data_IF_082190076041
#
_entry.id   IF_082190076041
#
_cell.length_a   1.000
_cell.length_b   1.000
_cell.length_c   1.000
_cell.angle_alpha   90.00
_cell.angle_beta   90.00
_cell.angle_gamma   90.00
#
_symmetry.space_group_name_H-M   'P 1'
#
loop_
_entity.id
_entity.type
_entity.pdbx_description
1 polymer ?
#
# COMPACT_ATOMS: atom_id res chain seq x y z
N UNK A 1 -29.80 -15.20 -0.35
CA UNK A 1 -29.40 -13.53 0.03
C UNK A 1 -28.07 -12.95 -0.59
N UNK A 2 -28.14 -11.75 -1.01
CA UNK A 2 -27.42 -11.34 -2.08
C UNK A 2 -26.16 -10.45 -1.20
N UNK A 3 -24.93 -10.95 -1.11
CA UNK A 3 -23.80 -10.33 -0.44
C UNK A 3 -22.93 -9.51 -0.98
N UNK A 4 -22.66 -8.04 -0.71
CA UNK A 4 -21.49 -7.53 -1.75
C UNK A 4 -20.47 -7.56 -0.32
N UNK A 5 -18.92 -7.51 -0.84
CA UNK A 5 -17.91 -7.24 0.01
C UNK A 5 -17.03 -6.07 -1.18
N UNK A 6 -16.54 -4.99 -0.12
CA UNK A 6 -15.91 -3.89 -0.93
C UNK A 6 -15.06 -4.33 -0.36
N UNK A 7 -14.21 -4.01 -1.02
CA UNK A 7 -12.30 -4.36 -0.78
C UNK A 7 -11.90 -6.29 -1.33
N UNK A 8 -10.94 -6.09 -1.81
CA UNK A 8 -10.66 -7.99 -2.18
C UNK A 8 -9.20 -8.11 -1.41
N UNK A 9 -9.04 -7.29 -0.61
CA UNK A 9 -7.33 -7.56 0.06
C UNK A 9 -7.80 -8.45 1.69
N UNK A 10 -7.20 -8.77 2.55
CA UNK A 10 -7.21 -9.85 3.05
C UNK A 10 -8.26 -10.08 3.65
N UNK A 11 -8.78 -9.25 4.41
CA UNK A 11 -10.28 -8.92 4.86
C UNK A 11 -11.61 -9.56 4.39
N UNK A 12 -11.63 -8.91 2.91
CA UNK A 12 -12.55 -9.26 2.26
C UNK A 12 -12.45 -10.69 1.90
N UNK A 13 -11.32 -11.49 1.50
CA UNK A 13 -10.91 -12.25 1.14
C UNK A 13 -11.48 -13.87 1.87
N UNK A 14 -11.23 -13.09 3.30
CA UNK A 14 -11.49 -14.36 4.50
C UNK A 14 -12.94 -14.06 4.82
N UNK A 15 -13.59 -12.93 4.58
CA UNK A 15 -14.96 -12.63 4.94
C UNK A 15 -15.70 -13.41 3.71
N UNK A 16 -15.76 -13.49 2.18
CA UNK A 16 -16.43 -14.22 1.44
C UNK A 16 -16.09 -15.50 1.39
N UNK A 17 -15.17 -16.35 1.66
CA UNK A 17 -14.95 -17.85 1.85
C UNK A 17 -15.48 -17.48 2.99
N UNK A 18 -15.42 -17.33 4.28
CA UNK A 18 -16.02 -17.69 5.30
C UNK A 18 -18.07 -17.43 5.22
N UNK A 19 -18.48 -16.55 4.63
CA UNK A 19 -19.40 -16.68 3.85
C UNK A 19 -19.87 -17.39 3.32
N UNK A 20 -19.07 -18.16 2.12
CA UNK A 20 -19.58 -19.37 1.25
C UNK A 20 -19.34 -20.46 2.47
N UNK A 21 -18.83 -20.71 3.51
CA UNK A 21 -18.51 -22.20 4.29
C UNK A 21 -20.32 -22.22 4.95
N UNK A 22 -20.54 -20.82 5.48
CA UNK A 22 -21.64 -20.42 6.46
C UNK A 22 -23.12 -20.35 5.67
N UNK A 23 -23.41 -20.12 4.28
CA UNK A 23 -24.38 -19.40 3.45
C UNK A 23 -23.45 -20.20 2.06
N UNK A 24 -24.22 -21.60 2.03
CA UNK A 24 -23.70 -22.22 0.69
C UNK A 24 -24.84 -21.73 -0.47
N UNK A 25 -25.72 -21.41 -0.19
CA UNK A 25 -26.47 -21.04 -1.24
C UNK A 25 -26.95 -19.40 -1.92
N UNK A 26 -26.23 -18.79 -0.83
CA UNK A 26 -25.85 -17.48 -1.48
C UNK A 26 -25.11 -16.53 -2.59
N UNK A 27 -25.69 -15.63 -3.25
CA UNK A 27 -25.06 -15.14 -4.09
C UNK A 27 -23.67 -14.08 -3.34
N UNK A 28 -22.15 -14.19 -3.47
CA UNK A 28 -21.75 -13.75 -2.95
C UNK A 28 -20.66 -12.49 -3.84
N UNK A 29 -20.54 -11.50 -3.54
CA UNK A 29 -19.72 -10.65 -4.59
C UNK A 29 -18.69 -9.78 -4.17
N UNK A 30 -17.50 -10.11 -4.34
CA UNK A 30 -16.07 -9.52 -3.99
C UNK A 30 -15.62 -8.47 -4.87
N UNK A 31 -15.38 -7.32 -4.63
CA UNK A 31 -15.38 -6.01 -5.14
C UNK A 31 -13.99 -5.46 -5.13
N UNK A 32 -12.84 -5.33 -5.98
CA UNK A 32 -11.81 -4.64 -5.73
C UNK A 32 -11.46 -3.60 -6.94
N UNK A 33 -10.77 -2.65 -6.70
CA UNK A 33 -10.37 -1.67 -7.56
C UNK A 33 -8.94 -1.95 -8.43
N UNK A 34 -8.19 -2.60 -7.81
CA UNK A 34 -7.36 -2.37 -8.87
C UNK A 34 -6.86 -3.78 -9.66
N UNK A 35 -6.20 -3.69 -10.84
CA UNK A 35 -5.71 -4.58 -11.89
C UNK A 35 -5.38 -5.82 -11.44
N UNK A 36 -5.41 -6.17 -10.26
CA UNK A 36 -4.63 -7.40 -9.45
C UNK A 36 -5.05 -8.07 -9.23
N UNK A 37 -5.23 -10.03 -9.05
CA UNK A 37 -5.39 -11.01 -8.17
C UNK A 37 -5.58 -10.23 -6.88
N UNK A 38 -6.35 -10.59 -6.08
CA UNK A 38 -6.62 -10.28 -4.15
C UNK A 38 -4.99 -11.06 -3.80
N UNK A 39 -4.23 -9.96 -3.04
CA UNK A 39 -3.34 -10.09 -2.79
C UNK A 39 -3.25 -9.16 -1.74
N UNK A 40 -1.77 -9.31 -0.58
CA UNK A 40 -1.40 -8.90 0.37
C UNK A 40 -0.14 -8.06 0.37
N UNK A 41 -0.73 -6.36 0.94
CA UNK A 41 -0.30 -5.52 0.96
C UNK A 41 1.29 -5.37 1.93
N UNK A 42 0.80 -6.34 2.80
CA UNK A 42 2.09 -6.96 3.49
C UNK A 42 3.19 -7.41 2.99
N UNK A 43 2.66 -8.26 1.73
CA UNK A 43 3.77 -8.82 0.83
C UNK A 43 4.55 -7.95 -0.05
N UNK A 44 4.05 -6.78 -0.15
CA UNK A 44 4.98 -5.86 -0.95
C UNK A 44 6.35 -5.33 -0.80
N UNK A 45 6.95 -5.20 0.82
CA UNK A 45 8.70 -5.34 1.39
C UNK A 45 9.10 -6.48 0.59
N UNK A 46 8.83 -7.85 0.62
CA UNK A 46 9.36 -9.06 0.41
C UNK A 46 9.80 -9.24 -1.30
N UNK A 47 8.60 -8.56 -1.79
CA UNK A 47 8.51 -7.90 -3.47
C UNK A 47 9.81 -7.52 -3.79
N UNK A 48 9.75 -6.48 -3.20
CA UNK A 48 10.91 -5.28 -3.19
C UNK A 48 11.89 -5.77 -3.25
N UNK A 49 12.47 -6.43 -2.02
CA UNK A 49 13.46 -7.29 -1.75
C UNK A 49 14.44 -8.37 -2.56
N UNK A 50 13.12 -8.76 -3.75
CA UNK A 50 13.46 -9.81 -4.26
C UNK A 50 13.15 -11.26 -3.75
N UNK A 51 12.97 -11.21 -2.61
CA UNK A 51 12.39 -12.75 -1.98
C UNK A 51 11.60 -13.63 -2.90
N UNK A 52 10.73 -12.71 -3.32
CA UNK A 52 9.10 -13.11 -3.57
C UNK A 52 9.25 -12.43 -5.26
N UNK A 53 8.05 -13.34 -6.01
CA UNK A 53 7.91 -12.56 -7.30
C UNK A 53 6.71 -12.43 -7.04
N UNK A 54 5.86 -11.24 -8.04
CA UNK A 54 4.25 -10.97 -7.70
C UNK A 54 3.35 -12.10 -7.37
N UNK A 55 3.41 -13.50 -7.96
CA UNK A 55 2.97 -14.44 -7.49
C UNK A 55 2.77 -14.39 -5.99
N UNK A 56 4.24 -14.04 -5.15
CA UNK A 56 4.04 -14.47 -4.24
C UNK A 56 3.08 -13.50 -3.23
N UNK A 57 2.86 -12.48 -3.82
CA UNK A 57 1.84 -11.52 -2.91
C UNK A 57 0.78 -12.35 -2.67
N UNK A 58 0.32 -12.74 -4.03
CA UNK A 58 -1.25 -13.36 -4.26
C UNK A 58 -1.89 -13.71 -2.70
N UNK A 59 -2.93 -13.62 -2.51
CA UNK A 59 -3.91 -14.23 -1.09
C UNK A 59 -4.36 -15.83 -1.78
N UNK A 60 -4.04 -16.06 -2.69
CA UNK A 60 -4.70 -17.39 -3.37
C UNK A 60 -4.07 -17.44 -4.31
N UNK A 61 -2.94 -19.01 -4.75
CA UNK A 61 -2.23 -18.91 -5.91
C UNK A 61 -3.13 -19.79 -6.70
N UNK A 62 -4.09 -20.53 -6.58
CA UNK A 62 -5.16 -20.63 -7.58
C UNK A 62 -5.93 -20.14 -8.50
N UNK A 63 -5.67 -20.23 -9.50
CA UNK A 63 -6.26 -18.93 -10.90
C UNK A 63 -8.09 -19.12 -10.52
N UNK A 64 -8.85 -20.37 -10.20
CA UNK A 64 -9.88 -20.76 -10.21
C UNK A 64 -10.34 -21.09 -8.44
N UNK A 65 -9.74 -20.69 -7.62
CA UNK A 65 -9.87 -20.60 -6.32
C UNK A 65 -11.37 -20.05 -6.01
N UNK A 66 -11.67 -18.68 -6.57
CA UNK A 66 -12.77 -17.88 -6.55
C UNK A 66 -14.40 -18.24 -6.95
N UNK A 67 -13.93 -19.08 -8.56
CA UNK A 67 -14.64 -19.67 -9.05
C UNK A 67 -15.47 -20.76 -8.89
N UNK A 68 -14.05 -22.21 -8.18
CA UNK A 68 -14.59 -23.01 -7.43
C UNK A 68 -16.09 -22.92 -6.14
N UNK A 69 -15.44 -21.92 -5.32
CA UNK A 69 -15.87 -21.33 -4.27
C UNK A 69 -17.28 -20.91 -4.74
N UNK A 70 -17.74 -20.56 -6.16
CA UNK A 70 -19.12 -19.65 -6.67
C UNK A 70 -19.13 -18.05 -6.01
N UNK A 71 -17.73 -17.50 -5.81
CA UNK A 71 -17.43 -16.44 -5.36
C UNK A 71 -17.35 -15.67 -6.59
N UNK A 72 -18.20 -14.92 -6.84
CA UNK A 72 -17.92 -13.76 -8.08
C UNK A 72 -17.25 -12.60 -7.79
N UNK A 73 -15.89 -12.33 -8.65
CA UNK A 73 -15.23 -11.01 -8.80
C UNK A 73 -15.77 -9.84 -9.64
N UNK A 74 -15.68 -8.90 -9.01
CA UNK A 74 -16.11 -7.56 -10.22
C UNK A 74 -14.51 -6.56 -9.67
N UNK A 75 -14.09 -5.84 -10.86
CA UNK A 75 -13.36 -5.09 -10.70
C UNK A 75 -13.94 -3.90 -10.67
N UNK A 76 -13.98 -2.97 -10.06
CA UNK A 76 -14.69 -1.44 -10.06
C UNK A 76 -14.41 -0.42 -8.80
N UNK A 77 -14.50 0.92 -8.56
CA UNK A 77 -14.52 1.66 -7.52
C UNK A 77 -16.31 1.91 -6.91
N UNK A 78 -16.42 1.48 -5.75
CA UNK A 78 -17.40 1.95 -5.48
C UNK A 78 -17.43 3.48 -5.07
N UNK A 79 -18.56 4.29 -5.58
CA UNK A 79 -18.75 5.90 -5.42
C UNK A 79 -19.63 6.28 -4.03
N UNK A 80 -20.75 5.28 -4.21
CA UNK A 80 -21.85 5.96 -3.29
C UNK A 80 -22.51 4.88 -2.75
N UNK A 81 -22.93 4.51 -1.82
CA UNK A 81 -24.10 3.57 -1.33
C UNK A 81 -24.85 4.05 -0.48
N UNK A 82 -26.44 3.58 -0.99
CA UNK A 82 -27.53 4.15 -0.73
C UNK A 82 -28.21 3.20 0.09
N UNK A 83 -27.80 3.25 1.30
CA UNK A 83 -28.86 2.33 2.43
C UNK A 83 -29.91 2.28 2.31
N UNK A 84 -31.09 3.18 2.11
CA UNK A 84 -32.74 3.35 1.93
C UNK A 84 -32.92 2.55 1.01
N UNK A 85 -32.12 2.22 -0.35
CA UNK A 85 -32.10 1.34 -1.42
C UNK A 85 -31.62 0.41 -1.33
N UNK A 86 -30.48 0.23 -0.22
CA UNK A 86 -29.38 -1.29 -0.57
C UNK A 86 -28.86 -1.14 -1.59
N UNK A 87 -28.63 0.06 -2.32
CA UNK A 87 -28.05 -0.08 -4.12
C UNK A 87 -26.29 0.50 -3.63
N UNK A 88 -25.41 0.35 -4.36
CA UNK A 88 -24.20 0.64 -4.52
C UNK A 88 -23.80 1.55 -6.11
N UNK A 89 -23.23 2.61 -6.11
CA UNK A 89 -23.14 3.15 -7.46
C UNK A 89 -21.80 2.40 -7.81
N UNK A 90 -21.03 2.41 -8.82
CA UNK A 90 -19.95 2.28 -9.18
C UNK A 90 -19.69 3.52 -10.00
N UNK A 91 -18.34 3.46 -10.09
CA UNK A 91 -17.35 4.88 -11.37
C UNK A 91 -17.73 4.51 -12.80
N UNK A 92 -18.14 3.25 -13.25
CA UNK A 92 -18.85 3.37 -14.42
C UNK A 92 -20.40 3.35 -15.07
N UNK A 93 -21.22 3.80 -13.38
CA UNK A 93 -22.56 4.04 -13.22
C UNK A 93 -23.05 3.35 -13.10
N UNK A 94 -23.09 2.11 -13.03
CA UNK A 94 -23.23 0.48 -12.84
C UNK A 94 -23.76 0.70 -11.28
N UNK A 95 -25.68 0.68 -11.13
CA UNK A 95 -25.74 0.26 -9.53
C UNK A 95 -26.04 -1.48 -9.41
N UNK A 96 -25.80 -1.60 -8.45
CA UNK A 96 -25.44 -2.63 -8.00
C UNK A 96 -26.49 -3.09 -6.26
N UNK A 97 -27.55 -3.89 -6.43
CA UNK A 97 -28.18 -3.89 -5.46
C UNK A 97 -27.83 -5.41 -4.10
N UNK A 98 -27.99 -5.15 -3.20
CA UNK A 98 -27.32 -6.02 -2.07
C UNK A 98 -28.52 -6.22 -0.53
N UNK A 99 -28.36 -7.04 -0.49
CA UNK A 99 -29.23 -7.58 0.60
C UNK A 99 -28.28 -7.42 2.09
N UNK A 100 -27.08 -7.54 2.17
CA UNK A 100 -25.98 -7.40 3.33
C UNK A 100 -24.62 -6.81 2.39
N UNK A 101 -24.01 -5.77 2.36
CA UNK A 101 -22.77 -5.09 2.62
C UNK A 101 -21.97 -5.19 3.74
N UNK A 102 -20.77 -5.56 3.45
CA UNK A 102 -19.35 -5.66 3.98
C UNK A 102 -18.58 -4.62 3.46
N UNK A 103 -18.04 -3.34 4.23
CA UNK A 103 -16.87 -2.33 3.56
C UNK A 103 -15.54 -2.79 4.29
N UNK A 104 -14.65 -3.40 2.86
CA UNK A 104 -13.85 -3.84 4.03
C UNK A 104 -12.30 -3.31 2.83
N UNK A 105 -12.67 -1.80 2.63
CA UNK A 105 -11.78 -0.88 1.33
C UNK A 105 -10.39 -0.63 1.99
N UNK A 106 -10.27 -1.20 3.13
CA UNK A 106 -9.01 -0.72 3.97
C UNK A 106 -8.85 0.75 4.10
N UNK A 107 -7.42 1.00 3.79
CA UNK A 107 -6.50 2.04 3.87
C UNK A 107 -6.38 3.21 2.70
N UNK A 108 -5.74 4.38 2.99
CA UNK A 108 -4.69 4.81 1.78
C UNK A 108 -3.89 5.45 2.44
N UNK A 109 -2.88 5.81 2.39
CA UNK A 109 -1.44 6.67 2.02
C UNK A 109 -2.15 8.38 2.12
N UNK A 110 -1.74 8.78 3.24
CA UNK A 110 -1.55 10.35 3.38
C UNK A 110 -1.00 10.78 2.43
N UNK A 111 -1.25 11.91 1.41
CA UNK A 111 0.03 12.50 0.69
C UNK A 111 -0.40 14.01 1.17
N UNK A 112 0.62 14.50 1.58
CA UNK A 112 0.48 15.70 2.37
C UNK A 112 1.03 16.29 1.66
N UNK A 113 0.36 18.24 1.69
CA UNK A 113 -0.13 19.22 0.75
C UNK A 113 1.02 19.80 0.62
N UNK A 114 2.51 19.10 0.56
CA UNK A 114 4.03 19.63 -0.25
C UNK A 114 3.87 19.97 -1.67
N UNK A 115 4.35 20.78 -2.04
CA UNK A 115 4.20 21.35 -3.71
C UNK A 115 5.06 20.18 -4.09
N UNK A 116 4.90 20.28 -5.05
CA UNK A 116 5.68 18.58 -5.93
C UNK A 116 4.99 18.08 -5.61
N UNK A 117 4.36 16.81 -4.58
CA UNK A 117 4.36 15.42 -3.97
C UNK A 117 3.96 14.94 -5.29
N UNK A 118 3.03 15.32 -5.90
CA UNK A 118 2.50 14.46 -7.27
C UNK A 118 3.32 14.64 -8.55
N UNK A 119 4.59 14.81 -8.62
CA UNK A 119 5.61 14.96 -9.70
C UNK A 119 6.04 13.18 -9.86
N UNK A 120 5.58 12.60 -11.01
CA UNK A 120 6.03 11.67 -11.42
C UNK A 120 6.81 10.44 -11.04
N UNK A 121 8.11 11.12 -10.60
CA UNK A 121 9.14 10.38 -9.47
C UNK A 121 8.74 10.34 -8.08
N UNK A 122 7.69 10.89 -7.33
CA UNK A 122 7.28 10.75 -5.93
C UNK A 122 6.05 9.64 -5.66
N UNK A 123 6.58 8.29 -4.60
CA UNK A 123 5.88 7.24 -5.10
C UNK A 123 5.07 7.31 -3.65
N UNK A 124 4.27 6.56 -3.30
CA UNK A 124 3.25 5.98 -2.12
C UNK A 124 3.95 4.45 -2.53
N UNK A 125 4.39 3.71 -1.01
CA UNK A 125 4.88 2.16 -0.85
C UNK A 125 3.12 1.74 -0.80
N UNK A 126 2.55 1.34 -1.74
CA UNK A 126 1.05 0.98 -0.89
C UNK A 126 0.18 -0.40 -2.07
N UNK A 127 0.19 0.05 -3.33
CA UNK A 127 -0.13 -0.81 -4.12
C UNK A 127 0.75 -1.98 -4.91
N UNK A 128 0.47 -2.82 -5.86
CA UNK A 128 1.45 -3.77 -6.56
C UNK A 128 1.63 -2.61 -7.67
N UNK A 129 0.73 -1.95 -7.71
CA UNK A 129 1.43 -0.48 -8.98
C UNK A 129 2.36 0.50 -8.33
N UNK A 130 2.04 0.74 -7.15
CA UNK A 130 3.58 1.39 -6.62
C UNK A 130 4.75 0.96 -6.60
N UNK A 131 4.76 -0.59 -5.85
CA UNK A 131 5.77 -1.46 -6.19
C UNK A 131 6.55 -1.33 -6.66
N UNK A 132 5.62 -2.09 -8.53
CA UNK A 132 6.69 -2.33 -9.72
C UNK A 132 6.97 -0.81 -10.19
N UNK A 133 6.53 1.01 -9.95
CA UNK A 133 7.06 1.73 -10.02
C UNK A 133 8.45 2.45 -9.11
N UNK A 134 8.64 1.79 -7.97
CA UNK A 134 9.31 1.82 -6.70
C UNK A 134 10.63 1.01 -7.33
N UNK A 135 10.41 -0.16 -7.99
CA UNK A 135 11.06 -1.09 -8.28
C UNK A 135 11.85 -1.00 -9.67
N UNK A 136 11.06 0.03 -10.71
CA UNK A 136 11.81 0.64 -12.04
C UNK A 136 12.63 1.94 -11.63
N UNK A 137 12.34 2.55 -10.38
CA UNK A 137 13.15 3.92 -10.05
C UNK A 137 14.33 3.77 -9.00
N UNK A 138 13.99 2.46 -8.27
CA UNK A 138 14.92 2.45 -6.89
C UNK A 138 16.49 0.82 -7.54
N UNK A 139 16.87 1.49 -8.66
CA UNK A 139 18.27 0.97 -8.88
C UNK A 139 19.17 0.89 -8.26
N UNK A 140 20.44 -0.15 -8.32
CA UNK A 140 21.27 0.08 -7.12
C UNK A 140 21.84 1.28 -7.68
N UNK A 141 22.89 1.88 -6.82
CA UNK A 141 23.27 3.19 -7.11
C UNK A 141 22.50 4.73 -6.32
N UNK A 142 20.80 4.04 -6.93
CA UNK A 142 19.98 5.25 -6.93
C UNK A 142 19.78 5.68 -5.92
N UNK A 143 19.94 7.73 -6.00
CA UNK A 143 19.35 8.47 -4.76
C UNK A 143 18.12 8.12 -4.16
N UNK A 144 17.81 7.81 -3.24
CA UNK A 144 16.28 7.80 -2.89
C UNK A 144 16.02 8.49 -1.82
N UNK A 145 15.45 9.79 -1.59
CA UNK A 145 14.67 10.28 -0.52
C UNK A 145 13.20 9.15 0.05
N UNK A 146 13.48 8.55 1.36
CA UNK A 146 12.04 8.41 1.71
C UNK A 146 11.59 9.45 3.22
N UNK A 147 10.26 9.22 3.19
CA UNK A 147 9.68 10.93 3.27
C UNK A 147 8.85 9.74 4.93
N UNK A 148 8.92 9.92 6.10
CA UNK A 148 8.78 9.15 7.49
C UNK A 148 9.80 7.86 8.16
N UNK A 149 9.75 7.84 8.97
CA UNK A 149 10.88 6.72 9.73
C UNK A 149 9.61 6.44 10.37
N UNK A 150 8.37 6.27 10.23
CA UNK A 150 7.27 5.59 11.04
C UNK A 150 7.57 3.93 10.70
N UNK A 151 6.84 3.27 11.52
CA UNK A 151 6.89 1.66 11.45
C UNK A 151 6.83 1.28 10.11
N UNK A 152 5.60 1.77 9.03
CA UNK A 152 5.93 1.47 7.41
C UNK A 152 7.00 1.22 6.82
N UNK A 153 7.84 3.00 7.34
CA UNK A 153 9.06 3.33 6.79
C UNK A 153 10.38 2.26 6.98
N UNK A 154 10.22 2.13 8.26
CA UNK A 154 11.34 1.33 8.33
C UNK A 154 11.62 -0.10 7.91
N UNK A 155 10.10 -1.01 7.43
CA UNK A 155 10.15 -1.89 6.97
C UNK A 155 10.69 -1.98 5.22
N UNK A 156 9.77 -0.84 4.65
CA UNK A 156 10.46 -0.22 3.25
C UNK A 156 11.95 0.13 3.03
N UNK A 157 12.16 0.60 4.40
CA UNK A 157 13.89 1.28 4.45
C UNK A 157 14.37 0.22 3.90
N UNK A 158 14.13 -1.51 5.01
CA UNK A 158 14.93 -2.27 4.87
C UNK A 158 14.81 -2.90 3.17
N UNK A 159 13.95 -2.99 2.97
CA UNK A 159 13.92 -3.21 1.07
C UNK A 159 14.85 -2.22 0.05
N UNK A 160 14.35 -1.01 0.35
CA UNK A 160 15.33 0.07 -0.08
C UNK A 160 16.81 -0.70 0.16
N UNK A 161 17.35 -0.43 1.67
CA UNK A 161 18.46 -0.72 1.16
C UNK A 161 18.91 -2.25 0.46
N UNK A 162 17.92 -3.15 0.68
CA UNK A 162 18.82 -4.15 -0.33
C UNK A 162 18.16 -3.92 -1.74
N UNK A 163 18.13 -3.18 -1.92
CA UNK A 163 18.06 -2.82 -3.69
C UNK A 163 19.68 -1.91 -3.81
N UNK A 164 20.19 -1.61 -2.72
CA UNK A 164 21.48 -0.93 -2.90
C UNK A 164 21.34 0.26 -3.33
N UNK A 165 20.31 0.91 -2.65
CA UNK A 165 20.17 2.54 -3.22
C UNK A 165 21.01 3.10 -2.04
N UNK A 166 21.26 4.58 -2.88
CA UNK A 166 22.12 5.44 -1.73
C UNK A 166 20.60 6.28 -0.98
N UNK A 167 20.23 5.74 0.08
CA UNK A 167 18.89 6.20 0.69
C UNK A 167 19.27 7.15 2.31
N UNK A 168 18.44 8.53 1.87
CA UNK A 168 17.95 9.14 3.02
C UNK A 168 16.61 9.45 3.66
N UNK A 169 16.91 9.01 5.06
CA UNK A 169 15.26 9.57 5.34
C UNK A 169 15.40 10.59 6.10
N UNK A 170 14.16 10.96 6.02
CA UNK A 170 13.79 12.57 6.93
C UNK A 170 12.33 12.26 7.76
N UNK A 171 12.60 12.90 8.54
CA UNK A 171 11.76 12.42 9.83
C UNK A 171 11.28 13.64 10.68
N UNK A 172 10.33 14.05 10.75
CA UNK A 172 9.75 15.31 11.49
C UNK A 172 9.59 15.65 12.99
N UNK A 173 9.04 14.13 13.41
CA UNK A 173 9.78 13.74 14.85
C UNK A 173 11.13 14.26 15.20
N UNK A 174 11.09 14.09 16.59
CA UNK A 174 12.86 14.02 17.13
C UNK A 174 13.95 12.36 17.04
N UNK A 175 13.52 11.30 16.52
CA UNK A 175 13.77 9.88 16.37
C UNK A 175 12.80 9.19 15.27
N UNK A 176 13.51 8.02 15.30
CA UNK A 176 12.93 6.86 14.49
C UNK A 176 11.55 6.16 15.22
N UNK A 177 10.53 5.93 14.66
CA UNK A 177 9.53 5.42 15.04
C UNK A 177 8.93 6.40 16.39
N UNK A 178 8.84 7.76 16.48
CA UNK A 178 8.22 8.86 17.51
C UNK A 178 7.13 8.52 18.01
N UNK A 179 6.08 7.81 17.57
CA UNK A 179 5.06 7.73 17.59
C UNK A 179 5.02 5.96 18.89
N UNK A 180 5.87 5.42 18.63
CA UNK A 180 5.71 4.17 18.91
C UNK A 180 6.80 3.91 20.15
N UNK A 181 8.27 4.56 19.75
CA UNK A 181 9.09 4.08 20.55
C UNK A 181 9.63 4.78 21.57
N UNK A 182 10.34 4.77 22.80
CA UNK A 182 11.20 5.69 23.57
C UNK A 182 12.35 6.62 22.72
N UNK A 183 12.42 7.50 23.45
CA UNK A 183 13.72 8.29 22.77
C UNK A 183 14.97 7.31 22.48
N UNK A 184 15.31 6.46 23.50
CA UNK A 184 16.31 5.66 23.52
C UNK A 184 16.14 4.54 22.45
N UNK A 185 14.93 3.95 22.17
CA UNK A 185 15.11 2.56 21.16
C UNK A 185 14.82 3.23 20.47
N UNK A 186 14.13 4.48 19.48
CA UNK A 186 14.15 5.31 18.58
C UNK A 186 15.81 5.46 17.97
N UNK A 187 16.45 5.93 19.19
CA UNK A 187 17.97 6.93 18.93
C UNK A 187 18.63 4.68 18.37
N UNK A 188 18.27 4.05 19.50
CA UNK A 188 18.91 2.04 18.73
C UNK A 188 18.69 1.89 17.26
N UNK A 189 17.68 2.29 17.24
CA UNK A 189 17.16 2.12 15.16
C UNK A 189 18.05 3.06 14.65
N UNK A 190 17.92 3.94 15.16
CA UNK A 190 18.61 5.30 13.84
C UNK A 190 20.08 4.72 13.63
N UNK A 191 20.76 4.75 15.17
CA UNK A 191 22.26 4.10 14.56
C UNK A 191 22.53 2.77 14.02
N UNK A 192 21.49 1.96 14.25
CA UNK A 192 21.31 0.72 13.56
C UNK A 192 21.58 0.85 11.82
N UNK A 193 20.27 1.90 11.42
CA UNK A 193 20.13 1.86 10.13
C UNK A 193 21.11 3.01 9.51
N UNK A 194 22.12 3.84 10.08
CA UNK A 194 23.01 4.68 9.54
C UNK A 194 24.37 3.65 9.91
N UNK A 195 24.60 2.77 10.40
CA UNK A 195 26.01 1.39 10.23
C UNK A 195 25.55 1.04 9.08
N UNK A 196 24.13 0.78 8.33
CA UNK A 196 23.59 0.16 6.92
C UNK A 196 24.10 1.09 5.95
N UNK A 197 24.56 2.40 6.64
CA UNK A 197 24.77 3.29 5.16
C UNK A 197 23.47 4.32 4.91
N UNK A 198 22.46 4.18 5.51
CA UNK A 198 21.05 4.72 5.50
C UNK A 198 21.54 6.31 6.15
N UNK A 199 21.19 7.72 5.47
CA UNK A 199 21.77 8.87 6.00
C UNK A 199 20.32 9.43 6.75
N UNK A 200 19.87 9.61 8.34
CA UNK A 200 18.91 10.09 8.83
C UNK A 200 18.63 11.44 9.19
N UNK A 201 17.59 12.44 8.92
CA UNK A 201 17.96 13.41 9.33
C UNK A 201 16.32 13.04 9.99
N UNK A 202 16.78 14.08 11.80
CA UNK A 202 15.56 14.23 11.86
C UNK A 202 15.18 15.58 12.41
N UNK A 203 14.12 15.98 12.79
CA UNK A 203 13.48 17.40 13.30
C UNK A 203 13.43 18.11 12.10
N UNK A 204 13.03 17.43 10.67
CA UNK A 204 13.32 18.13 9.34
C UNK A 204 11.82 17.62 8.94
N UNK A 205 11.50 17.89 8.15
CA UNK A 205 10.56 17.92 7.11
C UNK A 205 10.53 18.37 5.57
N UNK A 206 9.44 18.07 4.52
CA UNK A 206 9.89 18.63 3.51
C UNK A 206 9.57 20.18 3.29
N UNK A 207 9.77 20.77 2.58
CA UNK A 207 9.06 22.11 2.40
C UNK A 207 8.75 22.19 0.87
N UNK A 208 9.05 21.45 -0.11
CA UNK A 208 8.57 21.29 -1.71
C UNK A 208 9.76 20.48 -2.15
N UNK A 209 9.19 19.86 -3.33
CA UNK A 209 10.06 18.94 -4.31
C UNK A 209 9.29 19.83 -5.42
N UNK A 210 10.81 19.88 -6.34
CA UNK A 210 10.75 20.45 -7.61
C UNK A 210 11.70 19.83 -8.71
N UNK A 211 11.44 19.85 -9.89
CA UNK A 211 12.44 19.27 -10.72
C UNK A 211 13.73 19.18 -10.85
N UNK A 212 14.23 18.58 -10.87
CA UNK A 212 16.38 18.84 -10.93
C UNK A 212 17.11 19.04 -11.54
N UNK A 213 17.84 19.96 -12.11
CA UNK A 213 18.91 20.09 -12.99
C UNK A 213 19.81 18.84 -13.38
N UNK A 214 20.43 18.63 -12.35
CA UNK A 214 21.08 17.54 -12.37
C UNK A 214 20.85 15.97 -11.60
N UNK A 215 19.48 16.23 -11.35
CA UNK A 215 18.30 14.73 -10.82
C UNK A 215 17.60 14.97 -11.52
N UNK A 216 16.81 13.50 -11.62
CA UNK A 216 15.33 13.86 -11.80
C UNK A 216 14.70 14.70 -10.40
N UNK A 217 14.76 15.08 -9.30
CA UNK A 217 13.94 15.21 -7.96
C UNK A 217 15.38 16.23 -7.65
N UNK A 218 14.61 17.34 -7.16
CA UNK A 218 15.16 18.11 -5.84
C UNK A 218 14.31 18.25 -5.04
N UNK A 219 14.91 18.18 -3.50
CA UNK A 219 14.09 18.39 -2.26
C UNK A 219 14.29 18.93 -1.16
N UNK A 220 13.62 20.04 -0.61
CA UNK A 220 14.08 21.51 -0.03
C UNK A 220 13.55 20.84 1.51
N UNK A 221 14.21 20.66 2.19
CA UNK A 221 14.14 20.59 3.67
C UNK A 221 13.71 21.90 4.38
N UNK A 222 12.95 21.80 5.60
CA UNK A 222 12.30 22.50 6.30
C UNK A 222 13.95 23.08 7.69
#
# INVERSE_FOLDING_TARGET
>A
MKHIILGNGPAGVVAAETLRRAATGDDILLVGNEDAPPYSRMAIPYLLEGNIDERGTYLRKADDHFAKLRIRQRRGRAVAVDTGKRTILFDDGHFEPYDRLLVATGSHPVRPPIPGIDLPQVQTCWTLDDARAIAALAKPGSRVLQLGAGFIGCIIMEALIKRGVQLTVVEMGDRMVPRMMTPEAGSMIKRWVEKQGVRVVTKAGVERIENGEKSPLTVILS
#
